data_IF_414471547831
#
_entry.id   IF_414471547831
#
_cell.length_a   1.000
_cell.length_b   1.000
_cell.length_c   1.000
_cell.angle_alpha   90.00
_cell.angle_beta   90.00
_cell.angle_gamma   90.00
#
_symmetry.space_group_name_H-M   'P 1'
#
loop_
_entity.id
_entity.type
_entity.pdbx_description
1 polymer ?
#
# COMPACT_ATOMS: atom_id res chain seq x y z
N UNK A 1 -4.82 -6.94 2.82
CA UNK A 1 -5.42 -6.50 3.85
C UNK A 1 -4.67 -4.90 4.63
N UNK A 2 -5.00 -4.21 5.24
CA UNK A 2 -4.14 -2.95 5.77
C UNK A 2 -3.71 -3.18 7.42
N UNK A 3 -2.52 -3.27 7.70
CA UNK A 3 -2.42 -3.27 9.06
C UNK A 3 -2.32 -1.74 9.87
N UNK A 4 -2.54 -1.52 10.57
CA UNK A 4 -1.84 0.33 11.59
C UNK A 4 -0.71 -0.37 12.19
N UNK A 5 0.49 0.25 11.93
CA UNK A 5 1.59 0.17 13.15
C UNK A 5 2.11 1.19 13.11
N UNK A 6 1.02 2.02 13.88
CA UNK A 6 1.16 3.42 14.92
C UNK A 6 1.01 5.02 13.85
N UNK A 7 0.99 5.63 14.22
CA UNK A 7 0.43 6.90 13.65
C UNK A 7 0.61 7.53 12.27
N UNK A 8 1.96 6.83 12.42
CA UNK A 8 2.54 7.37 11.46
C UNK A 8 3.11 6.00 10.35
N UNK A 9 2.60 4.84 10.15
CA UNK A 9 3.10 3.69 9.66
C UNK A 9 1.87 2.93 9.45
N UNK A 10 2.26 2.71 7.89
CA UNK A 10 1.24 1.96 7.23
C UNK A 10 1.97 0.45 6.67
N UNK A 11 1.55 -0.52 7.46
CA UNK A 11 1.73 -1.94 7.06
C UNK A 11 0.57 -2.42 6.07
N UNK A 12 1.02 -3.37 4.85
CA UNK A 12 0.50 -4.11 3.79
C UNK A 12 0.69 -5.24 4.40
N UNK A 13 -0.25 -6.54 4.72
CA UNK A 13 -0.38 -7.98 4.68
C UNK A 13 -1.17 -8.46 3.23
N UNK A 14 -0.65 -8.50 2.22
CA UNK A 14 -1.33 -9.17 0.72
C UNK A 14 -1.66 -11.03 1.16
N UNK A 15 -1.99 -11.17 0.01
CA UNK A 15 -1.70 -12.82 0.11
C UNK A 15 -0.45 -13.51 0.21
N UNK A 16 -0.19 -14.65 0.58
CA UNK A 16 1.10 -15.20 0.23
C UNK A 16 1.40 -15.59 -1.28
N UNK A 17 0.42 -15.70 -2.09
CA UNK A 17 0.25 -15.97 -3.46
C UNK A 17 0.03 -14.91 -4.25
N UNK A 18 0.81 -13.37 -3.93
CA UNK A 18 0.11 -12.32 -4.70
C UNK A 18 1.83 -12.21 -5.63
N UNK A 19 1.16 -12.21 -7.44
CA UNK A 19 2.20 -12.06 -8.06
C UNK A 19 2.87 -10.46 -8.19
N UNK A 20 4.75 -10.70 -8.43
CA UNK A 20 5.34 -9.58 -8.51
C UNK A 20 4.78 -7.85 -8.71
N UNK A 21 3.88 -8.01 -9.95
CA UNK A 21 3.29 -7.13 -10.72
C UNK A 21 2.11 -6.64 -10.10
N UNK A 22 1.74 -7.28 -9.52
CA UNK A 22 0.65 -6.60 -8.46
C UNK A 22 0.74 -5.85 -7.21
N UNK A 23 1.63 -6.77 -6.73
CA UNK A 23 2.93 -5.04 -6.01
C UNK A 23 3.23 -4.30 -6.09
N UNK A 24 3.74 -4.17 -7.67
CA UNK A 24 4.55 -2.91 -8.11
C UNK A 24 3.15 -1.86 -8.33
N UNK A 25 2.12 -2.91 -9.41
CA UNK A 25 0.82 -1.97 -9.31
C UNK A 25 -0.04 -1.16 -8.27
N UNK A 26 -0.20 -2.41 -6.92
CA UNK A 26 -0.72 -1.50 -5.69
C UNK A 26 0.39 -0.50 -5.27
N UNK A 27 1.30 -0.59 -5.21
CA UNK A 27 2.12 0.66 -4.46
C UNK A 27 2.10 1.51 -5.21
N UNK A 28 2.56 1.75 -6.42
CA UNK A 28 1.84 2.58 -7.66
C UNK A 28 0.32 3.84 -7.47
N UNK A 29 -0.46 2.75 -7.78
CA UNK A 29 -1.46 3.24 -7.31
C UNK A 29 -1.74 3.90 -5.79
N UNK A 30 -0.88 2.98 -4.73
CA UNK A 30 -1.24 4.03 -3.17
C UNK A 30 -0.54 5.19 -3.14
N UNK A 31 1.01 5.65 -4.23
CA UNK A 31 1.63 6.51 -3.89
C UNK A 31 0.51 7.35 -4.41
N UNK A 32 0.05 7.43 -5.93
CA UNK A 32 -0.79 8.45 -6.04
C UNK A 32 -2.52 8.80 -5.16
N UNK A 33 -2.74 8.07 -4.66
CA UNK A 33 -3.76 8.27 -3.40
C UNK A 33 -2.99 9.05 -2.78
N UNK A 34 -1.99 8.62 -1.69
CA UNK A 34 -1.61 9.05 -0.82
C UNK A 34 -1.18 10.70 -1.63
N UNK A 35 -0.42 10.92 -2.43
CA UNK A 35 -0.44 13.07 -3.26
C UNK A 35 -1.75 13.23 -3.05
N UNK A 36 -2.94 12.83 -3.38
CA UNK A 36 -4.32 13.36 -3.45
C UNK A 36 -4.67 14.09 -2.12
N UNK A 37 -3.63 13.40 -1.27
CA UNK A 37 -4.60 13.57 0.50
C UNK A 37 -3.68 14.30 1.51
N UNK A 38 -2.52 14.50 0.87
CA UNK A 38 -1.24 15.46 1.36
C UNK A 38 -0.94 16.87 0.69
N UNK A 39 -1.72 17.13 -0.59
CA UNK A 39 -1.47 17.76 -1.03
C UNK A 39 -2.22 19.20 -1.26
#
# INVERSE_FOLDING_TARGET
MVLNAGADVMRFAPSLVVEEADIHEGMQRFAQAVGKVVA
#
